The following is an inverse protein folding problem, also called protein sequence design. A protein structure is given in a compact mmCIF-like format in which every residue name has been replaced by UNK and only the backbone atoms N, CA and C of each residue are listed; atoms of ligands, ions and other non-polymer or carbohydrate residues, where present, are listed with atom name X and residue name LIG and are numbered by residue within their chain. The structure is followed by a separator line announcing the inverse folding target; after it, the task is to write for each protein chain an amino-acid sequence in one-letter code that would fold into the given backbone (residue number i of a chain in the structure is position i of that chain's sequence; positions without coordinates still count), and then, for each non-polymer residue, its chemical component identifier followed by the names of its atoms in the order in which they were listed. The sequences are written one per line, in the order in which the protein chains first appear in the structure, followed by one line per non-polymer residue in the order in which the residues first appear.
data_IF_389899502137
#
_entry.id   IF_389899502137
#
_cell.length_a   1.000
_cell.length_b   1.000
_cell.length_c   1.000
_cell.angle_alpha   90.00
_cell.angle_beta   90.00
_cell.angle_gamma   90.00
#
_symmetry.space_group_name_H-M   'P 1'
#
loop_
_entity.id
_entity.type
_entity.pdbx_description
1 polymer ?
#
# COMPACT_ATOMS: atom_id res chain seq x y z
N UNK A 1 15.60 -24.62 -43.33
CA UNK A 1 14.91 -24.10 -42.28
C UNK A 1 15.77 -22.45 -42.12
N UNK A 2 14.78 -21.26 -43.02
CA UNK A 2 15.51 -20.06 -42.48
C UNK A 2 15.44 -19.28 -40.98
N UNK A 3 16.46 -19.03 -40.45
CA UNK A 3 15.96 -18.42 -39.23
C UNK A 3 16.50 -17.04 -39.34
N UNK A 4 15.24 -16.29 -39.38
CA UNK A 4 14.80 -15.25 -39.32
C UNK A 4 16.15 -13.94 -38.59
N UNK A 5 16.42 -12.95 -38.75
CA UNK A 5 17.69 -12.21 -38.03
C UNK A 5 16.53 -10.78 -37.85
N UNK A 6 16.53 -10.41 -37.00
CA UNK A 6 15.69 -8.80 -36.74
C UNK A 6 16.93 -7.91 -36.71
N UNK A 7 16.45 -6.75 -37.19
CA UNK A 7 18.32 -5.99 -37.41
C UNK A 7 16.98 -4.90 -36.06
N UNK A 8 17.83 -4.37 -35.31
CA UNK A 8 17.97 -3.36 -34.26
C UNK A 8 18.57 -1.96 -35.29
N UNK A 9 17.53 -0.97 -35.31
CA UNK A 9 18.45 0.01 -35.54
C UNK A 9 19.41 0.50 -34.51
N UNK A 10 20.45 1.45 -34.85
CA UNK A 10 21.20 2.20 -34.10
C UNK A 10 21.45 3.80 -34.31
N UNK A 11 20.70 4.29 -32.75
CA UNK A 11 20.40 5.49 -32.88
C UNK A 11 21.62 6.28 -32.67
N UNK A 12 22.07 6.87 -33.89
CA UNK A 12 23.61 7.73 -33.53
C UNK A 12 23.47 8.66 -32.19
N UNK A 13 24.25 8.55 -31.25
CA UNK A 13 24.66 9.37 -30.05
C UNK A 13 24.93 10.91 -31.06
N UNK A 14 25.36 11.01 -31.76
CA UNK A 14 25.86 12.27 -31.73
C UNK A 14 25.23 13.55 -32.20
N UNK A 15 24.04 12.98 -32.57
CA UNK A 15 22.70 13.99 -32.57
C UNK A 15 22.20 14.25 -31.52
N UNK A 16 22.29 13.96 -30.04
CA UNK A 16 21.57 14.44 -29.19
C UNK A 16 22.77 15.42 -28.47
N UNK A 17 24.03 15.00 -28.63
CA UNK A 17 25.02 16.11 -27.95
C UNK A 17 25.09 17.80 -28.64
N UNK A 18 24.80 17.65 -29.75
CA UNK A 18 24.35 19.06 -30.42
C UNK A 18 23.42 19.53 -30.07
N UNK A 19 21.89 18.98 -30.50
CA UNK A 19 21.13 19.12 -29.61
C UNK A 19 20.60 20.02 -28.45
N UNK A 20 21.52 18.74 -27.06
CA UNK A 20 22.12 19.54 -26.52
C UNK A 20 22.69 20.81 -25.52
N UNK A 21 23.72 20.84 -26.62
CA UNK A 21 24.79 21.86 -26.24
C UNK A 21 23.92 23.10 -26.87
N UNK A 22 22.93 23.39 -27.84
CA UNK A 22 22.29 24.36 -28.25
C UNK A 22 21.25 24.82 -26.92
N UNK A 23 20.52 23.54 -26.45
CA UNK A 23 19.61 23.93 -25.72
C UNK A 23 19.74 24.65 -24.27
N UNK A 24 21.14 24.11 -23.65
CA UNK A 24 22.01 24.41 -22.53
C UNK A 24 21.60 26.53 -22.34
N UNK A 25 22.48 27.37 -23.44
CA UNK A 25 22.46 28.19 -23.00
C UNK A 25 21.04 29.22 -23.19
N UNK A 26 20.04 28.82 -23.58
CA UNK A 26 18.78 28.89 -24.28
C UNK A 26 18.03 28.54 -22.82
N UNK A 27 18.03 27.57 -22.09
CA UNK A 27 17.40 27.05 -20.83
C UNK A 27 17.38 28.07 -19.67
N UNK A 28 19.11 28.36 -19.96
CA UNK A 28 19.77 29.04 -19.01
C UNK A 28 19.77 30.61 -19.12
N UNK A 29 19.22 31.27 -19.47
CA UNK A 29 19.09 32.45 -19.25
C UNK A 29 18.35 33.11 -18.42
N UNK A 30 19.26 33.93 -18.03
CA UNK A 30 19.30 35.05 -16.67
C UNK A 30 18.67 34.06 -15.31
N UNK A 31 19.85 32.68 -15.52
CA UNK A 31 20.23 31.79 -14.28
C UNK A 31 20.40 33.10 -12.65
N UNK A 32 21.46 33.74 -13.18
CA UNK A 32 21.61 34.43 -11.97
C UNK A 32 20.45 35.17 -11.18
N UNK A 33 19.55 35.92 -11.71
CA UNK A 33 18.81 36.35 -10.85
C UNK A 33 17.72 36.05 -10.75
N UNK A 34 17.34 34.62 -10.94
CA UNK A 34 16.48 33.20 -10.71
C UNK A 34 16.84 32.85 -9.33
N UNK A 35 18.25 32.84 -9.54
CA UNK A 35 19.03 32.16 -7.82
C UNK A 35 18.82 33.65 -6.90
N UNK A 36 19.02 34.09 -7.41
CA UNK A 36 19.16 35.65 -6.13
C UNK A 36 17.53 35.78 -5.84
N UNK A 37 16.76 35.39 -6.70
CA UNK A 37 15.23 35.49 -6.38
C UNK A 37 14.62 34.08 -5.32
N UNK A 38 15.45 33.14 -5.45
CA UNK A 38 15.12 32.06 -4.50
C UNK A 38 16.20 32.43 -3.43
N UNK A 39 17.41 32.25 -2.84
CA UNK A 39 18.34 32.68 -2.31
C UNK A 39 17.86 33.45 -0.99
N UNK A 40 17.16 34.51 -1.79
CA UNK A 40 16.73 36.09 -1.09
C UNK A 40 15.16 36.09 -0.61
N UNK A 41 14.61 34.42 -0.61
CA UNK A 41 13.58 33.87 0.11
C UNK A 41 14.16 33.62 1.62
N UNK A 42 13.01 34.30 2.89
CA UNK A 42 13.44 33.82 4.13
C UNK A 42 13.82 32.52 4.32
N UNK A 43 12.43 31.59 3.67
CA UNK A 43 11.71 30.26 3.28
C UNK A 43 11.79 29.92 1.96
N UNK A 44 12.07 28.30 1.28
CA UNK A 44 11.59 28.55 0.18
C UNK A 44 10.50 27.84 0.04
N UNK A 45 9.86 28.04 -1.09
CA UNK A 45 8.22 27.36 -1.25
C UNK A 45 8.14 25.89 -0.99
N UNK A 46 7.70 25.81 -0.31
CA UNK A 46 7.50 23.73 -0.10
C UNK A 46 7.96 23.22 -1.53
N UNK A 47 7.32 22.08 -1.30
CA UNK A 47 7.39 21.37 -2.89
C UNK A 47 6.19 20.50 -3.10
N UNK A 48 5.17 20.79 -3.92
CA UNK A 48 4.07 20.48 -4.17
C UNK A 48 3.62 19.37 -3.99
N UNK A 49 2.53 19.20 -3.25
CA UNK A 49 2.18 18.00 -2.62
C UNK A 49 1.57 16.81 -3.60
N UNK A 50 1.91 15.36 -3.88
CA UNK A 50 0.97 14.56 -4.73
C UNK A 50 -0.27 14.57 -4.44
N UNK A 51 -1.45 14.38 -5.60
CA UNK A 51 -3.23 14.65 -5.05
C UNK A 51 -3.66 13.83 -4.44
N UNK A 52 -3.04 12.14 -4.34
CA UNK A 52 -3.67 11.59 -2.97
C UNK A 52 -3.18 12.52 -1.47
N UNK A 53 -2.01 12.65 -1.34
CA UNK A 53 -1.72 13.90 -0.44
C UNK A 53 -2.42 14.71 0.44
N UNK A 54 -3.12 15.70 -0.62
CA UNK A 54 -3.71 16.77 -0.88
C UNK A 54 -5.66 16.15 -0.25
N UNK A 55 -5.50 15.40 -0.46
CA UNK A 55 -7.23 14.97 -0.62
C UNK A 55 -6.89 14.77 1.15
N UNK A 56 -5.84 14.08 1.36
CA UNK A 56 -5.41 13.22 3.20
C UNK A 56 -5.48 14.50 4.04
N UNK A 57 -4.73 15.51 3.30
CA UNK A 57 -4.70 16.78 4.31
C UNK A 57 -6.08 17.98 4.26
N UNK A 58 -6.24 17.63 2.82
CA UNK A 58 -7.91 18.16 3.03
C UNK A 58 -8.92 17.83 4.07
N UNK A 59 -8.86 16.15 4.04
CA UNK A 59 -9.87 15.51 4.84
C UNK A 59 -9.33 15.80 6.70
N UNK A 60 -7.88 15.71 6.90
CA UNK A 60 -7.89 15.79 8.29
C UNK A 60 -7.98 17.33 8.67
N UNK A 61 -7.63 18.62 7.67
CA UNK A 61 -7.94 20.04 7.94
C UNK A 61 -9.51 19.94 8.28
N UNK A 62 -10.68 18.92 7.81
CA UNK A 62 -12.20 19.56 7.50
C UNK A 62 -12.62 18.57 9.18
N UNK A 63 -12.06 17.10 9.27
CA UNK A 63 -12.75 15.91 10.20
C UNK A 63 -11.78 16.30 11.84
N UNK A 64 -10.50 16.89 11.90
CA UNK A 64 -9.65 16.97 12.70
C UNK A 64 -8.94 18.52 12.74
N UNK A 65 -9.70 19.47 12.75
CA UNK A 65 -9.19 20.68 12.78
C UNK A 65 -8.04 21.01 14.21
N UNK A 66 -8.27 20.41 15.48
CA UNK A 66 -7.52 20.73 16.14
C UNK A 66 -6.21 19.89 16.16
N UNK A 67 -6.19 18.76 15.77
CA UNK A 67 -5.11 17.75 15.53
C UNK A 67 -4.24 18.58 14.49
N UNK A 68 -4.78 19.08 13.66
CA UNK A 68 -3.95 19.70 12.61
C UNK A 68 -3.35 20.99 12.51
N UNK A 69 -4.18 21.87 13.72
CA UNK A 69 -3.84 23.15 14.56
C UNK A 69 -2.29 23.01 15.29
N UNK A 70 -2.43 21.72 15.79
CA UNK A 70 -1.32 21.75 16.54
C UNK A 70 -0.08 20.56 16.17
N UNK A 71 -0.32 20.24 14.57
CA UNK A 71 0.79 19.92 14.39
C UNK A 71 1.66 20.99 13.64
N UNK A 72 0.87 22.13 12.91
CA UNK A 72 1.88 23.13 12.88
C UNK A 72 2.10 23.64 13.82
N UNK A 73 2.10 23.53 15.24
CA UNK A 73 2.86 23.94 16.55
C UNK A 73 4.27 22.86 16.84
N UNK A 74 5.69 23.55 17.19
CA UNK A 74 6.73 22.71 18.21
C UNK A 74 6.61 22.45 19.20
N UNK A 75 6.13 20.98 19.30
CA UNK A 75 6.25 20.08 20.39
C UNK A 75 7.41 20.01 21.44
N UNK A 76 7.73 21.03 22.60
CA UNK A 76 9.29 20.91 23.29
C UNK A 76 9.24 19.60 23.79
N UNK A 77 8.13 19.12 24.09
CA UNK A 77 8.67 17.52 24.92
C UNK A 77 9.08 16.63 23.50
N UNK A 78 8.08 16.05 22.71
CA UNK A 78 8.52 15.51 21.24
C UNK A 78 9.94 15.85 21.30
N UNK A 79 10.29 16.89 20.86
CA UNK A 79 11.42 17.91 20.34
C UNK A 79 12.55 17.33 21.78
N UNK A 80 12.62 17.11 22.68
CA UNK A 80 13.75 16.59 23.74
C UNK A 80 13.58 15.19 23.55
N UNK A 81 12.71 14.54 23.42
CA UNK A 81 12.52 12.74 23.35
C UNK A 81 13.16 12.59 21.94
N UNK A 82 12.65 13.34 20.96
CA UNK A 82 13.33 12.22 19.76
C UNK A 82 15.17 12.82 19.60
N UNK A 83 15.47 14.09 20.19
CA UNK A 83 16.98 14.38 20.59
C UNK A 83 17.19 13.06 21.84
N UNK A 84 17.14 12.48 22.44
CA UNK A 84 17.41 11.33 23.20
C UNK A 84 17.18 9.99 22.86
N UNK A 85 16.32 9.67 21.70
CA UNK A 85 16.15 8.39 21.11
C UNK A 85 17.59 8.96 19.93
N UNK A 86 18.66 8.51 20.44
CA UNK A 86 19.84 8.54 19.10
C UNK A 86 20.54 7.47 18.61
N UNK A 87 20.31 6.49 17.53
CA UNK A 87 20.78 5.39 17.35
C UNK A 87 22.61 5.03 17.46
N UNK A 88 23.08 4.98 17.99
CA UNK A 88 24.92 5.07 18.16
C UNK A 88 24.98 3.64 17.12
N UNK A 89 25.55 3.75 15.54
CA UNK A 89 25.82 2.81 14.96
C UNK A 89 27.60 2.93 15.47
N UNK A 90 27.30 1.60 16.50
CA UNK A 90 28.89 0.77 16.65
C UNK A 90 28.74 0.46 15.68
N UNK A 91 29.84 0.84 14.49
CA UNK A 91 30.42 -0.84 13.54
C UNK A 91 30.86 -1.67 14.00
N UNK A 92 30.32 -2.71 14.55
CA UNK A 92 31.01 -3.61 14.86
C UNK A 92 31.73 -4.32 13.58
N UNK A 93 32.83 -4.58 13.45
CA UNK A 93 33.33 -4.80 12.64
C UNK A 93 33.05 -6.24 11.95
N UNK A 94 32.42 -7.32 13.09
CA UNK A 94 31.30 -8.03 13.06
C UNK A 94 30.40 -7.82 12.90
N UNK A 95 29.65 -7.78 11.80
CA UNK A 95 27.81 -8.12 11.74
C UNK A 95 28.03 -9.74 12.60
N UNK A 96 27.15 -9.76 13.63
CA UNK A 96 27.06 -11.47 14.08
C UNK A 96 26.26 -11.55 13.39
N UNK A 97 26.66 -12.50 12.38
CA UNK A 97 25.78 -13.16 11.33
C UNK A 97 25.43 -14.48 12.27
N UNK A 98 23.32 -14.04 12.20
CA UNK A 98 23.06 -15.05 12.85
C UNK A 98 22.75 -14.56 14.60
N UNK A 99 22.27 -13.73 14.23
CA UNK A 99 21.11 -13.90 15.82
C UNK A 99 20.91 -15.56 16.40
N UNK A 100 20.97 -16.05 17.22
CA UNK A 100 20.72 -17.60 17.28
C UNK A 100 19.20 -17.25 17.11
N UNK A 101 18.67 -17.92 16.12
CA UNK A 101 17.57 -18.44 15.66
C UNK A 101 16.80 -19.36 17.26
N UNK A 102 15.78 -18.50 18.02
CA UNK A 102 15.34 -19.19 19.28
C UNK A 102 14.72 -20.84 18.71
N UNK A 103 14.94 -21.30 19.57
CA UNK A 103 14.64 -22.69 19.35
C UNK A 103 13.07 -22.72 19.67
N UNK A 104 12.69 -22.31 20.58
CA UNK A 104 11.31 -21.75 20.80
C UNK A 104 10.30 -20.93 19.91
N UNK A 105 10.75 -20.23 18.96
CA UNK A 105 10.37 -19.39 18.11
C UNK A 105 11.24 -19.08 16.81
N UNK A 106 10.91 -20.19 16.05
CA UNK A 106 12.03 -20.20 14.64
C UNK A 106 11.40 -19.32 13.43
N UNK A 107 11.91 -18.58 12.86
CA UNK A 107 11.55 -17.78 11.59
C UNK A 107 10.58 -18.16 11.32
N UNK A 108 9.21 -18.05 10.48
CA UNK A 108 8.82 -18.76 9.61
C UNK A 108 9.81 -18.65 8.28
N UNK A 109 9.80 -20.28 8.20
CA UNK A 109 10.58 -20.98 6.62
C UNK A 109 9.84 -20.67 5.51
N UNK A 110 8.77 -20.50 5.55
CA UNK A 110 7.72 -20.98 4.72
C UNK A 110 7.64 -19.41 3.75
N UNK A 111 8.33 -19.25 2.69
CA UNK A 111 7.75 -18.59 1.57
C UNK A 111 6.55 -18.53 0.60
N UNK A 112 5.84 -19.41 0.46
CA UNK A 112 4.76 -19.65 -0.10
C UNK A 112 3.72 -18.53 -0.36
N UNK A 113 2.90 -18.15 -1.06
CA UNK A 113 2.26 -17.23 -1.20
C UNK A 113 0.97 -17.76 -1.12
N UNK A 114 -0.01 -17.44 0.18
CA UNK A 114 -1.11 -17.97 0.20
C UNK A 114 -2.12 -17.20 -0.81
N UNK A 115 -2.27 -18.36 -0.98
CA UNK A 115 -3.53 -18.29 -2.41
C UNK A 115 -4.59 -17.23 -2.10
N UNK A 116 -5.39 -16.52 -2.73
CA UNK A 116 -6.13 -15.29 -2.48
C UNK A 116 -7.63 -16.47 -2.30
N UNK A 117 -8.37 -16.48 -1.52
CA UNK A 117 -9.49 -16.63 -1.03
C UNK A 117 -10.76 -16.36 -2.04
N UNK A 118 -11.34 -17.33 -2.44
CA UNK A 118 -12.43 -17.42 -3.51
C UNK A 118 -13.38 -15.90 -3.80
N UNK A 119 -13.75 -15.49 -2.33
CA UNK A 119 -14.35 -13.83 -2.28
C UNK A 119 -13.65 -13.38 -1.41
N UNK A 120 -12.20 -13.28 -1.53
CA UNK A 120 -11.23 -11.95 -1.24
C UNK A 120 -11.34 -12.34 0.60
N UNK A 121 -12.13 -13.38 1.30
CA UNK A 121 -12.52 -13.20 2.79
C UNK A 121 -11.81 -14.77 3.49
N UNK A 122 -11.01 -14.87 4.10
CA UNK A 122 -10.52 -16.26 4.51
C UNK A 122 -12.21 -16.59 5.45
N UNK A 123 -12.24 -17.96 5.09
CA UNK A 123 -13.21 -18.63 5.31
C UNK A 123 -13.19 -18.93 7.18
N UNK A 124 -14.43 -18.61 8.24
CA UNK A 124 -13.90 -19.53 9.14
C UNK A 124 -13.92 -21.01 9.43
N UNK A 125 -12.78 -21.40 10.60
CA UNK A 125 -12.30 -23.17 9.88
C UNK A 125 -13.65 -23.76 10.89
N UNK A 126 -14.35 -23.03 11.76
CA UNK A 126 -15.61 -23.36 12.26
C UNK A 126 -16.63 -22.36 12.62
N UNK A 127 -17.74 -22.58 11.92
CA UNK A 127 -19.49 -22.50 11.87
C UNK A 127 -19.49 -22.51 12.93
N UNK A 128 -20.21 -21.67 13.64
CA UNK A 128 -21.12 -22.21 14.99
C UNK A 128 -22.42 -22.17 14.46
N UNK A 129 -23.31 -22.91 15.13
CA UNK A 129 -25.21 -23.36 14.97
C UNK A 129 -25.53 -21.69 14.88
N UNK A 130 -26.55 -22.21 13.70
CA UNK A 130 -27.39 -20.68 13.24
C UNK A 130 -26.46 -19.62 12.96
N UNK A 131 -25.42 -19.74 12.26
CA UNK A 131 -24.67 -18.66 11.54
C UNK A 131 -24.33 -19.69 10.19
N UNK A 132 -23.85 -19.06 9.30
CA UNK A 132 -23.25 -19.45 7.89
C UNK A 132 -22.12 -18.55 7.35
N UNK A 133 -21.44 -19.68 6.31
CA UNK A 133 -20.52 -18.73 5.83
C UNK A 133 -20.76 -18.41 4.36
N UNK A 134 -20.22 -17.66 4.11
CA UNK A 134 -20.24 -16.63 2.90
C UNK A 134 -20.64 -17.80 1.21
N UNK A 135 -20.23 -18.46 1.49
CA UNK A 135 -19.73 -19.68 0.53
C UNK A 135 -20.83 -20.77 0.37
N UNK A 136 -21.44 -21.38 1.92
CA UNK A 136 -21.94 -22.03 2.43
C UNK A 136 -23.85 -21.13 2.24
N UNK A 137 -24.02 -19.78 2.16
CA UNK A 137 -24.88 -18.84 1.75
C UNK A 137 -25.06 -19.30 0.33
N UNK A 138 -24.28 -19.09 -0.53
CA UNK A 138 -24.13 -19.19 -2.21
C UNK A 138 -24.51 -20.69 -2.74
N UNK A 139 -24.24 -21.48 -2.26
CA UNK A 139 -24.31 -22.52 -2.14
C UNK A 139 -26.22 -22.99 -2.01
N UNK A 140 -26.34 -22.63 -1.02
CA UNK A 140 -27.77 -22.87 -0.65
C UNK A 140 -28.29 -22.43 -1.55
N UNK A 141 -28.38 -21.10 -2.14
CA UNK A 141 -28.80 -20.45 -2.89
C UNK A 141 -28.91 -20.97 -4.83
N UNK A 142 -27.49 -21.81 -4.59
CA UNK A 142 -27.50 -22.42 -6.04
C UNK A 142 -28.51 -23.72 -6.09
N UNK A 143 -28.40 -24.34 -5.04
CA UNK A 143 -29.23 -25.46 -4.47
C UNK A 143 -30.82 -25.11 -4.48
N UNK A 144 -31.35 -23.93 -4.21
CA UNK A 144 -32.73 -23.42 -4.03
C UNK A 144 -33.05 -23.21 -5.29
N UNK A 145 -32.07 -22.77 -6.16
CA UNK A 145 -32.44 -22.21 -7.65
C UNK A 145 -32.82 -23.64 -8.44
N UNK A 146 -32.10 -24.35 -8.01
CA UNK A 146 -31.86 -25.84 -9.01
C UNK A 146 -33.33 -26.47 -8.57
N UNK A 147 -33.66 -26.98 -7.59
CA UNK A 147 -34.14 -27.92 -6.71
C UNK A 147 -34.97 -27.32 -5.80
N UNK A 148 -36.19 -26.29 -6.00
CA UNK A 148 -36.69 -25.35 -4.99
C UNK A 148 -38.12 -26.40 -3.98
N UNK A 149 -38.26 -27.10 -4.73
CA UNK A 149 -39.12 -28.70 -3.85
C UNK A 149 -38.36 -28.78 -3.06
N UNK A 150 -36.97 -29.33 -3.17
CA UNK A 150 -36.35 -30.43 -2.48
C UNK A 150 -35.66 -29.72 -1.51
N UNK A 151 -34.76 -28.58 -2.06
CA UNK A 151 -34.22 -27.49 -0.89
C UNK A 151 -35.31 -26.31 -0.36
N UNK A 152 -36.35 -26.60 -0.04
CA UNK A 152 -37.63 -25.64 0.61
C UNK A 152 -36.49 -24.65 2.02
N UNK A 153 -37.11 -23.70 2.59
CA UNK A 153 -36.66 -23.08 3.77
C UNK A 153 -36.54 -23.80 4.86
N UNK A 154 -38.13 -24.88 5.26
CA UNK A 154 -37.60 -25.64 6.41
C UNK A 154 -36.42 -26.62 6.19
N UNK A 155 -36.44 -27.11 5.39
CA UNK A 155 -35.23 -28.34 4.67
C UNK A 155 -34.00 -27.49 5.15
N UNK A 156 -33.56 -26.16 4.82
CA UNK A 156 -32.63 -25.32 4.54
C UNK A 156 -32.53 -24.65 6.36
N UNK A 157 -33.38 -24.62 6.79
CA UNK A 157 -33.29 -24.12 8.73
C UNK A 157 -33.28 -25.42 8.91
N UNK A 158 -33.51 -26.77 8.99
CA UNK A 158 -33.23 -27.66 9.48
C UNK A 158 -31.63 -28.18 9.35
N UNK A 159 -30.92 -27.78 8.09
CA UNK A 159 -29.62 -28.16 7.64
C UNK A 159 -28.94 -27.00 8.58
N UNK A 160 -29.03 -25.75 8.47
CA UNK A 160 -28.11 -24.83 9.01
C UNK A 160 -28.40 -24.30 10.59
N UNK A 161 -29.48 -24.53 11.13
CA UNK A 161 -29.87 -24.41 12.15
C UNK A 161 -30.83 -22.76 12.49
N UNK A 162 -30.60 -22.38 11.14
CA UNK A 162 -30.91 -20.86 10.88
C UNK A 162 -32.68 -21.21 10.86
N UNK A 163 -33.49 -20.30 11.60
CA UNK A 163 -34.99 -19.50 11.92
C UNK A 163 -35.32 -19.41 10.11
N UNK A 164 -36.45 -20.16 9.85
CA UNK A 164 -37.52 -20.31 8.62
C UNK A 164 -37.74 -18.97 8.52
N UNK A 165 -38.21 -18.18 9.64
CA UNK A 165 -38.63 -16.94 8.99
C UNK A 165 -37.45 -15.83 8.44
N UNK A 166 -36.21 -16.33 8.96
CA UNK A 166 -34.74 -15.67 8.25
C UNK A 166 -34.12 -15.91 6.58
N UNK A 167 -34.97 -17.14 6.96
CA UNK A 167 -34.53 -17.82 4.90
C UNK A 167 -35.47 -17.23 4.19
N UNK A 168 -36.96 -17.05 4.96
CA UNK A 168 -38.28 -16.58 3.72
C UNK A 168 -37.95 -15.14 3.53
#
# INVERSE_FOLDING_TARGET
MKLSQCSYYEIDSTMGKVLSSIRHPFRNFNLESRAHKVISQEKPKPAPWRHTDQIEIERLMKEHTKEYEESLQKHEELDKHLKQVYVTSTNPDEIPNKKNENPDRPLPTDRTTVQPFLYGMKEPERIPAGKSSLKGILELISLHQNDPKIYNAKKIAEDTMIPENTIN
#
